data_IF_072201112221
#
_entry.id   IF_072201112221
#
_cell.length_a   1.000
_cell.length_b   1.000
_cell.length_c   1.000
_cell.angle_alpha   90.00
_cell.angle_beta   90.00
_cell.angle_gamma   90.00
#
_symmetry.space_group_name_H-M   'P 1'
#
loop_
_entity.id
_entity.type
_entity.pdbx_description
1 polymer ?
#
# COMPACT_ATOMS: atom_id res chain seq x y z
N UNK A 1 5.13 11.03 7.56
CA UNK A 1 6.25 9.83 7.95
C UNK A 1 7.69 10.43 6.99
N UNK A 2 8.82 10.53 7.47
CA UNK A 2 10.31 10.82 6.30
C UNK A 2 11.14 9.50 7.17
N UNK A 3 11.72 9.10 5.95
CA UNK A 3 13.22 8.13 5.55
C UNK A 3 14.40 9.29 4.29
N UNK A 4 15.49 8.96 5.63
CA UNK A 4 16.47 10.04 4.74
C UNK A 4 17.80 9.29 5.08
N UNK A 5 18.35 9.16 3.99
CA UNK A 5 20.00 8.85 4.22
C UNK A 5 19.62 7.19 4.72
N UNK A 6 18.70 6.42 4.75
CA UNK A 6 18.96 4.92 5.40
C UNK A 6 19.10 4.26 4.02
N UNK A 7 19.96 3.57 3.81
CA UNK A 7 20.50 2.66 2.88
C UNK A 7 19.38 1.42 2.78
N UNK A 8 19.18 0.72 3.74
CA UNK A 8 18.34 -0.13 4.30
C UNK A 8 17.04 -0.07 5.11
N UNK A 9 15.84 0.13 4.84
CA UNK A 9 14.63 -0.12 5.92
C UNK A 9 13.46 -0.86 5.13
N UNK A 10 12.36 -1.22 6.13
CA UNK A 10 10.97 -1.45 5.57
C UNK A 10 10.27 -1.00 6.48
N UNK A 11 9.28 -0.46 5.90
CA UNK A 11 7.68 0.19 6.49
C UNK A 11 6.86 -1.03 6.28
N UNK A 12 6.44 -1.48 6.85
CA UNK A 12 5.12 -2.74 7.28
C UNK A 12 4.10 -2.47 7.91
N UNK A 13 3.01 -2.94 7.53
CA UNK A 13 1.83 -2.63 8.34
C UNK A 13 1.24 -1.59 9.14
N UNK A 14 1.47 -0.59 8.32
CA UNK A 14 1.46 0.90 8.94
C UNK A 14 0.24 1.67 8.49
N UNK A 15 -0.43 2.11 9.40
CA UNK A 15 -1.65 3.36 8.57
C UNK A 15 -1.06 4.46 8.92
N UNK A 16 -0.81 5.44 7.24
CA UNK A 16 -0.45 6.81 7.73
C UNK A 16 -1.58 7.83 6.89
N UNK A 17 -2.51 8.10 7.62
CA UNK A 17 -3.59 8.91 6.86
C UNK A 17 -3.83 10.44 7.71
N UNK A 18 -4.01 10.94 7.15
CA UNK A 18 -4.59 12.28 6.92
C UNK A 18 -3.33 13.09 7.89
N UNK A 19 -2.09 12.81 7.30
CA UNK A 19 -1.39 13.79 7.55
C UNK A 19 -0.88 15.07 7.62
N UNK A 20 -1.06 16.10 8.22
CA UNK A 20 -0.85 17.53 7.78
C UNK A 20 0.78 17.87 7.78
N UNK A 21 1.30 18.20 6.83
CA UNK A 21 2.72 18.99 6.67
C UNK A 21 2.30 20.24 5.71
N UNK A 22 3.17 21.28 5.93
CA UNK A 22 3.57 22.66 5.63
C UNK A 22 4.00 22.05 3.72
N UNK A 23 4.93 20.86 3.63
CA UNK A 23 6.22 20.77 2.25
C UNK A 23 5.40 19.65 1.96
N UNK A 24 6.69 18.77 1.51
CA UNK A 24 6.23 17.65 0.47
C UNK A 24 6.70 16.34 1.61
N UNK A 25 5.87 15.49 0.80
CA UNK A 25 5.56 13.98 1.58
C UNK A 25 4.76 13.99 2.66
N UNK A 26 3.61 14.20 2.02
CA UNK A 26 2.35 14.47 3.02
C UNK A 26 1.81 12.80 3.42
N UNK A 27 1.82 11.99 3.24
CA UNK A 27 2.46 10.10 3.33
C UNK A 27 3.54 10.25 3.91
N UNK A 28 4.96 9.49 3.24
CA UNK A 28 6.00 8.95 3.31
C UNK A 28 6.82 9.93 2.32
N UNK A 29 7.88 10.18 2.89
CA UNK A 29 8.99 10.80 2.04
C UNK A 29 9.81 10.27 1.98
N UNK A 30 10.56 9.63 1.34
CA UNK A 30 12.12 8.84 1.37
C UNK A 30 12.78 9.30 0.68
N UNK A 31 13.98 9.84 0.79
CA UNK A 31 14.79 11.07 0.41
C UNK A 31 16.44 10.56 0.47
N UNK A 32 17.05 10.41 -0.52
CA UNK A 32 18.73 10.37 -0.11
C UNK A 32 19.11 8.95 0.28
N UNK A 33 18.03 7.99 0.11
CA UNK A 33 18.52 6.76 1.05
C UNK A 33 18.58 5.96 -0.31
N UNK A 34 19.89 5.86 -0.92
CA UNK A 34 20.60 5.24 -1.59
C UNK A 34 19.87 3.64 -2.63
N UNK A 35 20.59 3.08 -3.39
CA UNK A 35 20.10 2.13 -4.32
C UNK A 35 19.72 0.43 -3.44
N UNK A 36 20.46 0.34 -2.26
CA UNK A 36 20.65 -1.27 -1.88
C UNK A 36 19.03 -1.54 -1.26
N UNK A 37 18.65 -1.00 -0.65
CA UNK A 37 16.72 -1.96 -0.08
C UNK A 37 16.28 -0.99 0.25
N UNK A 38 15.42 -0.29 0.21
CA UNK A 38 14.49 0.34 0.33
C UNK A 38 12.92 -0.73 0.35
N UNK A 39 11.87 -0.85 1.55
CA UNK A 39 10.90 -1.56 1.07
C UNK A 39 9.86 -1.10 1.90
N UNK A 40 8.36 -1.03 1.17
CA UNK A 40 7.21 -0.80 1.97
C UNK A 40 6.13 -2.31 1.86
N UNK A 41 5.84 -2.92 2.81
CA UNK A 41 5.13 -3.39 2.08
C UNK A 41 3.28 -3.03 3.07
N UNK A 42 2.37 -3.93 2.66
CA UNK A 42 1.21 -4.13 3.29
C UNK A 42 1.24 -2.32 4.56
N UNK A 43 1.05 -1.36 3.54
CA UNK A 43 0.84 0.06 4.57
C UNK A 43 -0.65 0.34 4.01
N UNK A 44 -1.20 1.35 4.56
CA UNK A 44 -2.58 1.60 4.58
C UNK A 44 -2.38 3.28 3.98
N UNK A 45 -2.41 4.20 3.22
CA UNK A 45 -2.08 5.48 2.75
C UNK A 45 -3.47 5.89 2.69
N UNK A 46 -3.79 7.02 3.51
CA UNK A 46 -5.28 7.08 3.34
C UNK A 46 -4.73 9.14 3.52
N UNK A 47 -5.86 9.64 2.51
CA UNK A 47 -6.11 11.02 2.35
C UNK A 47 -5.06 11.75 2.79
N UNK A 48 -3.65 11.70 2.86
CA UNK A 48 -2.49 12.67 3.02
C UNK A 48 -2.71 14.04 2.03
N UNK A 49 -3.74 15.29 2.00
CA UNK A 49 -3.81 15.77 1.02
C UNK A 49 -3.30 17.20 1.43
N UNK A 50 -2.82 17.43 2.92
CA UNK A 50 -2.45 18.80 3.41
C UNK A 50 -1.15 18.95 2.37
N UNK A 51 0.02 19.83 2.35
CA UNK A 51 1.01 19.69 1.66
C UNK A 51 0.67 19.18 -0.19
N UNK A 52 1.45 18.75 -0.21
CA UNK A 52 1.83 17.90 -1.93
C UNK A 52 0.76 17.27 -2.29
N UNK A 53 -0.19 16.55 -1.46
CA UNK A 53 -0.94 15.70 -1.60
C UNK A 53 -0.62 14.38 -1.54
N UNK A 54 0.37 13.88 -1.73
CA UNK A 54 1.31 13.19 -2.18
C UNK A 54 1.79 11.89 -1.06
N UNK A 55 1.31 10.26 -1.62
CA UNK A 55 1.07 8.99 -0.49
C UNK A 55 2.60 8.73 -0.17
N UNK A 56 3.43 8.46 -1.11
CA UNK A 56 4.60 8.14 -1.56
C UNK A 56 5.00 9.38 -1.95
N UNK A 57 6.25 9.88 -1.58
CA UNK A 57 7.36 10.87 -2.19
C UNK A 57 8.50 9.88 -2.34
N UNK A 58 9.10 9.73 -3.42
CA UNK A 58 10.47 8.99 -3.86
C UNK A 58 11.18 10.40 -4.33
N UNK A 59 12.72 10.96 -4.05
CA UNK A 59 13.33 11.53 -4.39
C UNK A 59 15.03 11.18 -4.14
N UNK A 60 16.14 12.00 -4.58
CA UNK A 60 17.33 11.87 -4.04
C UNK A 60 17.61 10.53 -4.17
N UNK A 61 18.26 10.38 -5.42
CA UNK A 61 18.71 8.91 -5.87
C UNK A 61 18.51 7.56 -4.75
N UNK A 62 16.83 6.95 -5.01
CA UNK A 62 16.37 5.84 -3.69
C UNK A 62 15.89 4.56 -4.39
N UNK A 63 16.66 3.78 -4.15
CA UNK A 63 15.60 2.54 -4.54
C UNK A 63 14.17 2.10 -3.93
N UNK A 64 13.24 1.98 -3.99
CA UNK A 64 11.94 1.26 -3.19
C UNK A 64 10.99 0.67 -4.24
N UNK A 65 10.79 -0.37 -3.10
CA UNK A 65 10.03 -1.64 -3.46
C UNK A 65 8.56 -1.87 -2.64
N UNK A 66 8.14 -1.39 -3.12
CA UNK A 66 6.47 -1.26 -2.74
C UNK A 66 5.73 -2.36 -3.33
N UNK A 67 4.95 -3.61 -1.92
CA UNK A 67 4.25 -4.79 -2.03
C UNK A 67 2.72 -4.24 -1.29
N UNK A 68 1.83 -4.83 -1.95
CA UNK A 68 0.95 -4.81 -1.09
C UNK A 68 0.01 -4.04 -0.29
N UNK A 69 0.29 -2.64 -1.17
CA UNK A 69 0.30 -1.30 0.00
C UNK A 69 -1.22 -0.84 -0.57
N UNK A 70 -1.88 -0.45 0.08
CA UNK A 70 -3.61 0.34 -0.09
C UNK A 70 -3.47 1.80 -0.41
N UNK A 71 -3.31 2.42 -0.91
CA UNK A 71 -3.24 3.80 -1.64
C UNK A 71 -4.31 4.67 -1.81
N UNK A 72 -5.24 4.89 -1.20
CA UNK A 72 -6.45 5.89 -0.83
C UNK A 72 -6.28 7.51 -1.04
N UNK A 73 -7.53 8.15 -1.72
CA UNK A 73 -7.58 9.78 -2.04
C UNK A 73 -6.23 10.04 -1.55
N UNK A 74 -5.39 10.50 -2.62
CA UNK A 74 -4.35 11.48 -2.13
C UNK A 74 -4.22 11.81 -3.80
N UNK A 75 -3.83 13.31 -4.03
CA UNK A 75 -3.55 14.02 -4.92
C UNK A 75 -2.50 13.04 -5.99
N UNK A 76 -1.70 12.79 -5.53
CA UNK A 76 -0.89 11.62 -5.96
C UNK A 76 -0.39 10.34 -5.35
N UNK A 77 -0.53 9.25 -5.85
CA UNK A 77 -0.77 7.98 -4.89
C UNK A 77 1.07 7.58 -4.82
N UNK A 78 1.90 7.62 -5.57
CA UNK A 78 3.14 7.22 -5.71
C UNK A 78 4.01 8.34 -6.42
N UNK A 79 4.93 9.04 -6.15
CA UNK A 79 5.94 9.97 -7.25
C UNK A 79 7.13 9.62 -6.87
N UNK A 80 7.63 9.52 -8.02
CA UNK A 80 9.17 10.13 -8.16
C UNK A 80 9.55 11.05 -8.89
N UNK A 81 10.35 11.43 -8.09
CA UNK A 81 10.80 12.99 -8.64
C UNK A 81 12.35 13.14 -8.85
N UNK A 82 12.91 12.30 -8.89
CA UNK A 82 14.08 11.97 -9.05
C UNK A 82 14.91 10.42 -9.75
N UNK A 83 14.05 10.28 -10.74
CA UNK A 83 14.26 9.81 -12.28
C UNK A 83 15.18 10.64 -13.39
N UNK A 84 15.77 9.29 -13.86
CA UNK A 84 16.18 7.38 -13.65
C UNK A 84 16.95 7.40 -12.80
N UNK A 85 17.33 8.41 -11.59
CA UNK A 85 18.57 8.42 -10.31
C UNK A 85 17.72 7.85 -9.51
N UNK A 86 16.50 7.67 -9.12
CA UNK A 86 16.09 7.12 -8.46
C UNK A 86 14.86 5.55 -9.29
N UNK A 87 14.40 4.29 -8.62
CA UNK A 87 13.79 3.35 -8.90
C UNK A 87 13.00 3.08 -8.11
N UNK A 88 11.36 2.92 -8.89
CA UNK A 88 10.21 2.82 -8.06
C UNK A 88 9.34 1.61 -8.16
N UNK A 89 9.03 0.74 -8.14
CA UNK A 89 7.99 -0.16 -8.20
C UNK A 89 7.08 -0.69 -7.17
N UNK A 90 6.31 -0.58 -7.56
CA UNK A 90 4.99 -1.19 -7.17
C UNK A 90 4.18 -2.44 -7.41
N UNK A 91 4.17 -3.30 -6.68
CA UNK A 91 3.71 -4.67 -7.14
C UNK A 91 2.18 -5.50 -5.92
N UNK A 92 0.92 -5.86 -6.76
CA UNK A 92 -0.06 -6.25 -5.89
C UNK A 92 -0.39 -5.15 -5.31
N UNK A 93 -0.25 -3.60 -5.42
CA UNK A 93 -0.78 -2.09 -4.79
C UNK A 93 -2.35 -1.48 -5.48
N UNK A 94 -3.28 -1.74 -4.31
CA UNK A 94 -4.65 -1.17 -4.85
C UNK A 94 -4.51 0.61 -4.54
N UNK A 95 -4.95 0.91 -5.79
CA UNK A 95 -5.07 2.61 -5.56
C UNK A 95 -6.80 2.72 -6.05
N UNK A 96 -6.81 3.35 -5.11
CA UNK A 96 -8.53 4.02 -5.38
C UNK A 96 -8.41 5.37 -5.01
N UNK A 97 -9.27 6.39 -6.04
CA UNK A 97 -9.61 7.85 -5.64
C UNK A 97 -8.39 8.68 -5.32
N UNK A 98 -7.11 8.29 -6.17
CA UNK A 98 -6.32 9.51 -6.41
C UNK A 98 -6.58 9.86 -7.30
N UNK A 99 -6.21 11.15 -7.65
CA UNK A 99 -6.54 12.11 -8.96
C UNK A 99 -5.07 11.07 -9.81
N UNK A 100 -4.17 11.25 -9.31
CA UNK A 100 -3.28 10.51 -10.08
C UNK A 100 -2.92 8.90 -9.04
N UNK A 101 -2.40 7.73 -9.77
CA UNK A 101 -2.23 6.51 -9.02
C UNK A 101 -0.64 6.68 -8.59
N UNK A 102 0.36 7.02 -9.82
CA UNK A 102 1.77 7.53 -9.58
C UNK A 102 2.16 8.38 -10.74
N UNK A 103 3.07 8.86 -10.50
CA UNK A 103 4.19 9.77 -11.91
C UNK A 103 4.56 8.80 -12.32
N UNK A 104 4.77 9.82 -13.54
CA UNK A 104 6.20 9.18 -14.73
C UNK A 104 7.63 8.85 -13.50
N UNK A 105 8.11 7.40 -14.02
CA UNK A 105 9.09 6.71 -12.99
C UNK A 105 8.96 6.32 -12.15
N UNK A 106 7.51 5.68 -11.78
CA UNK A 106 7.18 4.72 -11.24
C UNK A 106 6.72 3.60 -11.91
N UNK A 107 7.29 1.99 -12.15
CA UNK A 107 6.32 0.85 -12.54
C UNK A 107 5.89 0.62 -11.42
N UNK A 108 4.19 0.04 -12.03
CA UNK A 108 3.25 -0.71 -11.10
C UNK A 108 2.72 -1.78 -11.58
N UNK A 109 2.57 -3.10 -11.25
CA UNK A 109 2.12 -4.46 -11.85
C UNK A 109 1.37 -4.99 -10.71
N UNK A 110 0.80 -6.07 -11.27
CA UNK A 110 -0.38 -6.94 -11.16
C UNK A 110 -1.74 -5.91 -10.19
N UNK A 111 -1.53 -4.73 -10.31
CA UNK A 111 -2.11 -3.14 -9.56
C UNK A 111 -3.71 -4.52 -9.35
N UNK A 112 -4.20 -4.65 -7.92
CA UNK A 112 -5.34 -4.79 -7.12
C UNK A 112 -6.40 -3.47 -7.76
N UNK A 113 -7.40 -4.23 -8.25
CA UNK A 113 -8.70 -3.60 -8.66
C UNK A 113 -9.55 -2.74 -7.48
N UNK A 114 -10.14 -1.66 -6.81
CA UNK A 114 -11.03 -1.47 -5.98
C UNK A 114 -12.59 -2.63 -6.26
N UNK A 115 -13.42 -2.60 -5.43
CA UNK A 115 -12.95 -1.30 -4.07
C UNK A 115 -12.08 -1.00 -2.99
N UNK A 116 -11.64 -0.19 -2.18
CA UNK A 116 -10.62 -0.58 -1.54
C UNK A 116 -12.20 -0.75 0.29
N UNK A 117 -13.10 -0.02 -0.11
CA UNK A 117 -13.68 -0.06 1.32
C UNK A 117 -13.25 0.03 3.11
N UNK A 118 -12.16 1.02 2.73
CA UNK A 118 -12.60 1.33 4.24
C UNK A 118 -13.57 1.61 4.81
N UNK A 119 -13.37 0.73 6.46
CA UNK A 119 -14.15 1.20 7.47
C UNK A 119 -13.60 3.27 8.23
N UNK A 120 -14.13 3.98 9.37
CA UNK A 120 -13.55 5.15 9.29
C UNK A 120 -12.61 4.96 10.14
N UNK A 121 -11.97 3.41 10.75
CA UNK A 121 -10.89 3.21 11.53
C UNK A 121 -9.34 2.60 10.51
N UNK A 122 -10.15 2.85 9.92
CA UNK A 122 -9.02 2.33 8.03
C UNK A 122 -9.33 0.85 8.10
N UNK A 123 -10.06 -0.27 8.89
CA UNK A 123 -9.66 -1.58 8.54
C UNK A 123 -10.46 -2.02 7.35
N UNK A 124 -10.42 -3.13 6.67
CA UNK A 124 -11.06 -3.62 5.32
C UNK A 124 -12.56 -3.97 6.49
N UNK A 125 -13.56 -3.26 5.36
CA UNK A 125 -14.62 -3.75 5.25
C UNK A 125 -15.13 -5.16 4.02
N UNK A 126 -15.96 -5.61 4.75
CA UNK A 126 -17.03 -6.60 3.95
C UNK A 126 -16.93 -6.04 2.44
N UNK A 127 -16.63 -6.80 1.13
CA UNK A 127 -17.24 -6.78 -0.06
C UNK A 127 -15.66 -5.84 -0.51
N UNK A 128 -14.24 -5.46 0.46
CA UNK A 128 -13.26 -4.85 -0.24
C UNK A 128 -12.83 -5.93 -0.91
N UNK A 129 -12.04 -5.35 -2.12
CA UNK A 129 -11.26 -6.24 -2.87
C UNK A 129 -9.67 -6.44 -2.60
N UNK A 130 -9.57 -5.51 -1.55
CA UNK A 130 -7.83 -5.72 -1.03
C UNK A 130 -8.09 -6.98 -0.39
N UNK A 131 -9.22 -7.56 0.22
CA UNK A 131 -9.16 -8.83 1.01
C UNK A 131 -8.78 -9.96 -0.01
N UNK A 132 -8.00 -10.95 0.28
CA UNK A 132 -7.33 -12.24 -0.24
C UNK A 132 -6.90 -11.73 -1.46
N UNK A 133 -6.13 -10.51 -1.74
CA UNK A 133 -5.66 -10.07 -3.24
C UNK A 133 -4.37 -9.55 -3.24
N UNK A 134 -3.49 -10.29 -1.73
CA UNK A 134 -2.26 -9.63 -2.27
C UNK A 134 -1.06 -10.67 -2.41
N UNK A 135 -0.23 -10.44 -2.29
CA UNK A 135 1.22 -11.70 -2.81
C UNK A 135 1.55 -11.77 -1.68
N UNK A 136 1.90 -13.10 -1.25
CA UNK A 136 2.47 -14.00 0.27
C UNK A 136 4.18 -13.34 0.42
N UNK A 137 3.93 -12.76 1.44
CA UNK A 137 5.41 -12.61 1.96
C UNK A 137 5.85 -13.17 3.06
N UNK A 138 6.54 -14.03 2.83
CA UNK A 138 6.75 -14.82 3.79
C UNK A 138 7.69 -14.32 5.34
N UNK A 139 8.48 -13.08 5.09
CA UNK A 139 9.01 -12.09 6.07
C UNK A 139 7.49 -11.24 6.90
N UNK A 140 6.35 -11.13 5.90
CA UNK A 140 5.33 -10.89 7.09
C UNK A 140 4.17 -11.31 7.37
N UNK A 141 4.31 -11.77 7.96
CA UNK A 141 3.51 -12.90 9.07
C UNK A 141 2.16 -11.76 9.84
N UNK A 142 1.86 -11.60 10.45
CA UNK A 142 1.01 -10.79 11.21
C UNK A 142 0.63 -9.31 10.34
N UNK A 143 -0.99 -9.04 10.95
CA UNK A 143 -0.81 -7.36 10.59
C UNK A 143 -0.83 -6.42 11.39
N UNK A 144 -1.58 -5.21 11.74
CA UNK A 144 -1.44 -4.36 12.46
C UNK A 144 -1.70 -4.47 13.88
N UNK A 145 -2.78 -5.00 13.70
CA UNK A 145 -3.66 -6.05 15.26
C UNK A 145 -3.23 -6.94 15.69
N UNK A 146 -1.94 -7.17 15.37
CA UNK A 146 -1.01 -8.70 15.76
C UNK A 146 -2.16 -10.10 14.70
N UNK A 147 -3.16 -9.93 14.11
CA UNK A 147 -3.75 -11.28 13.64
C UNK A 147 -3.21 -12.04 12.37
N UNK A 148 -3.00 -13.13 12.47
CA UNK A 148 -2.43 -14.07 11.10
C UNK A 148 -2.15 -13.29 10.03
N UNK A 149 -1.56 -13.89 9.24
CA UNK A 149 -1.68 -13.40 7.75
C UNK A 149 -1.19 -14.58 6.88
N UNK A 150 -2.07 -15.31 6.21
CA UNK A 150 -3.54 -14.71 6.06
C UNK A 150 -4.16 -15.70 6.98
N UNK A 151 -5.54 -15.18 7.51
CA UNK A 151 -6.95 -15.42 7.84
C UNK A 151 -8.02 -16.48 6.91
N UNK A 152 -7.87 -15.49 5.52
CA UNK A 152 -8.62 -15.92 4.70
C UNK A 152 -7.39 -16.91 3.74
N UNK A 153 -8.06 -17.10 2.77
CA UNK A 153 -7.20 -17.93 1.61
C UNK A 153 -5.56 -17.25 1.09
N UNK A 154 -6.13 -15.90 0.81
CA UNK A 154 -4.36 -15.26 0.43
C UNK A 154 -4.48 -13.80 1.74
N UNK A 155 -3.11 -13.47 1.73
CA UNK A 155 -2.96 -11.86 2.35
C UNK A 155 -4.16 -10.48 1.96
N UNK A 156 -4.34 -9.23 2.69
CA UNK A 156 -4.78 -8.48 1.82
C UNK A 156 -4.15 -7.65 2.31
N UNK A 157 -4.28 -7.10 0.84
CA UNK A 157 -3.54 -5.83 0.59
C UNK A 157 -3.93 -4.55 1.60
N UNK A 158 -3.04 -3.80 2.21
CA UNK A 158 -2.78 -2.72 3.17
C UNK A 158 -2.20 -3.54 4.55
N UNK A 159 -2.91 -2.91 5.53
CA UNK A 159 -2.10 -2.31 6.81
C UNK A 159 -2.66 -3.87 7.94
N UNK A 160 -4.21 -3.97 7.28
CA UNK A 160 -5.17 -4.77 8.35
C UNK A 160 -5.23 -6.13 7.26
N UNK A 161 -5.71 -7.46 8.03
CA UNK A 161 -6.11 -8.47 7.55
C UNK A 161 -7.77 -8.46 7.83
N UNK A 162 -8.80 -8.43 7.04
CA UNK A 162 -9.84 -8.31 7.22
C UNK A 162 -10.66 -9.74 7.95
N UNK A 163 -11.54 -9.27 9.32
CA UNK A 163 -11.72 -10.92 9.52
C UNK A 163 -12.87 -10.54 9.32
N UNK A 164 -13.60 -11.43 7.78
CA UNK A 164 -15.11 -11.20 7.36
C UNK A 164 -15.36 -13.28 7.69
N UNK A 165 -16.15 -13.53 7.60
CA UNK A 165 -17.73 -14.50 7.83
C UNK A 165 -17.60 -14.78 6.33
N UNK A 166 -16.49 -16.49 6.09
CA UNK A 166 -17.00 -17.17 5.10
C UNK A 166 -17.75 -17.95 5.03
N UNK A 167 -18.75 -17.54 4.08
CA UNK A 167 -20.36 -18.47 3.77
C UNK A 167 -20.00 -19.56 2.91
N UNK A 168 -19.33 -20.84 3.17
CA UNK A 168 -19.03 -21.81 1.85
C UNK A 168 -20.57 -22.59 1.52
N UNK A 169 -21.48 -22.39 0.78
CA UNK A 169 -23.01 -22.55 0.18
C UNK A 169 -22.11 -23.77 -0.65
N UNK A 170 -22.93 -25.12 0.11
CA UNK A 170 -22.56 -26.38 -0.73
C UNK A 170 -23.17 -26.16 -2.44
N UNK A 171 -22.31 -26.37 -3.07
CA UNK A 171 -22.56 -26.74 -4.43
C UNK A 171 -23.22 -28.01 -4.55
N UNK A 172 -24.70 -27.84 -4.60
CA UNK A 172 -25.37 -29.38 -4.92
C UNK A 172 -25.71 -29.29 -6.60
N UNK A 173 -24.66 -29.96 -7.42
CA UNK A 173 -24.74 -30.10 -8.97
C UNK A 173 -25.86 -31.10 -9.22
N UNK A 174 -27.16 -30.55 -9.20
CA UNK A 174 -27.87 -31.77 -10.34
C UNK A 174 -27.74 -32.33 -11.01
N UNK A 175 -27.43 -33.57 -11.31
CA UNK A 175 -27.19 -34.25 -12.28
C UNK A 175 -28.80 -34.51 -13.08
N UNK A 176 -28.40 -33.92 -14.51
CA UNK A 176 -29.83 -34.19 -15.03
C UNK A 176 -29.23 -35.59 -15.85
#
# INVERSE_FOLDING_TARGET
MRVASCHVFTLTNNIIARNAVSATGSGVAIVNSGLIRGRMAHNTLVANLSGDGVGVYVGGHSKVLLYNNLIVSQTVGITNTASPTSTVTADYTLFEGNESNYSPGVTSTNEVSGPARLLPDYHLRFGSNAADHALLLTWVRRDIDGDPRPIGPSPDVGADEGRFVYLYLPLVLRNY
#
